data_IF_455336814042
#
_entry.id   IF_455336814042
#
_cell.length_a   1.000
_cell.length_b   1.000
_cell.length_c   1.000
_cell.angle_alpha   90.00
_cell.angle_beta   90.00
_cell.angle_gamma   90.00
#
_symmetry.space_group_name_H-M   'P 1'
#
loop_
_entity.id
_entity.type
_entity.pdbx_description
1 polymer ?
#
# COMPACT_ATOMS: atom_id res chain seq x y z
N UNK A 1 -1.40 -10.69 -11.14
CA UNK A 1 -2.21 -10.22 -10.36
C UNK A 1 -3.55 -10.36 -9.71
N UNK A 2 -3.84 -10.60 -10.92
CA UNK A 2 -5.47 -10.66 -11.11
C UNK A 2 -5.62 -12.21 -10.77
N UNK A 3 -4.90 -13.22 -10.90
CA UNK A 3 -5.31 -15.00 -10.84
C UNK A 3 -5.22 -14.95 -9.63
N UNK A 4 -3.99 -14.28 -8.81
CA UNK A 4 -4.68 -14.29 -7.17
C UNK A 4 -5.59 -13.98 -6.44
N UNK A 5 -5.93 -13.30 -6.70
CA UNK A 5 -7.77 -12.81 -6.38
C UNK A 5 -8.20 -12.12 -7.56
N UNK A 6 -8.90 -13.77 -8.09
CA UNK A 6 -10.29 -13.14 -8.86
C UNK A 6 -11.26 -12.21 -8.36
N UNK A 7 -11.79 -12.52 -7.30
CA UNK A 7 -12.39 -11.49 -6.73
C UNK A 7 -11.69 -10.30 -5.91
N UNK A 8 -12.37 -9.13 -6.17
CA UNK A 8 -11.89 -8.58 -5.23
C UNK A 8 -12.20 -8.15 -3.76
N UNK A 9 -13.18 -8.75 -3.51
CA UNK A 9 -13.93 -8.83 -2.01
C UNK A 9 -12.68 -9.95 -1.29
N UNK A 10 -12.53 -10.81 -1.91
CA UNK A 10 -11.47 -11.87 -1.66
C UNK A 10 -9.80 -11.11 -1.02
N UNK A 11 -9.21 -10.14 -1.80
CA UNK A 11 -8.29 -9.69 -1.22
C UNK A 11 -7.95 -9.20 -0.10
N UNK A 12 -7.05 -9.47 0.17
CA UNK A 12 -6.44 -9.35 2.31
C UNK A 12 -6.96 -8.08 2.45
N UNK A 13 -7.54 -7.09 3.39
CA UNK A 13 -7.43 -6.25 3.79
C UNK A 13 -6.39 -5.08 3.85
N UNK A 14 -5.12 -5.95 4.23
CA UNK A 14 -4.12 -5.46 4.15
C UNK A 14 -2.66 -5.99 3.61
N UNK A 15 -1.99 -5.45 3.24
CA UNK A 15 -0.47 -6.01 2.49
C UNK A 15 0.73 -4.87 3.46
N UNK A 16 1.23 -5.91 3.92
CA UNK A 16 2.71 -4.84 4.28
C UNK A 16 3.88 -5.84 3.66
N UNK A 17 4.33 -4.71 2.73
CA UNK A 17 5.91 -5.18 2.11
C UNK A 17 6.97 -4.23 1.74
N UNK A 18 8.04 -4.65 1.93
CA UNK A 18 9.21 -3.42 2.00
C UNK A 18 9.53 -2.67 0.90
N UNK A 19 8.87 -3.07 -0.24
CA UNK A 19 8.73 -2.23 -1.43
C UNK A 19 7.62 -1.68 -2.04
N UNK A 20 6.25 -0.88 -1.08
CA UNK A 20 5.17 -1.19 -1.31
C UNK A 20 4.96 0.10 -1.79
N UNK A 21 6.10 1.10 -2.45
CA UNK A 21 5.82 2.31 -2.88
C UNK A 21 6.18 2.22 -4.52
N UNK A 22 7.00 1.11 -4.80
CA UNK A 22 7.28 0.65 -6.31
C UNK A 22 6.42 -0.05 -6.46
N UNK A 23 5.88 -0.85 -6.09
CA UNK A 23 4.52 -1.64 -6.40
C UNK A 23 3.07 -1.27 -6.57
N UNK A 24 2.91 0.37 -5.83
CA UNK A 24 1.77 1.19 -5.90
C UNK A 24 2.11 1.66 -6.92
N UNK A 25 3.78 2.54 -7.67
CA UNK A 25 3.97 3.08 -8.67
C UNK A 25 3.74 2.53 -10.20
N UNK A 26 4.03 0.70 -9.96
CA UNK A 26 3.27 -0.19 -10.68
C UNK A 26 1.94 -0.36 -11.24
N UNK A 27 0.95 -0.64 -10.17
CA UNK A 27 -0.18 -0.36 -10.18
C UNK A 27 -0.86 0.74 -10.39
N UNK A 28 -0.25 1.89 -10.06
CA UNK A 28 -0.60 3.18 -10.94
C UNK A 28 -0.24 3.29 -12.54
N UNK A 29 0.74 2.74 -12.87
CA UNK A 29 0.92 2.75 -14.38
C UNK A 29 -0.09 2.03 -15.15
N UNK A 30 0.13 0.64 -14.34
CA UNK A 30 -1.26 0.04 -15.02
C UNK A 30 -3.00 0.00 -14.72
N UNK A 31 -2.99 1.32 -13.92
CA UNK A 31 -4.70 1.36 -13.76
C UNK A 31 -5.03 1.11 -12.97
N UNK A 32 -4.62 0.37 -11.95
CA UNK A 32 -4.82 -1.08 -10.98
C UNK A 32 -4.77 -0.48 -9.49
N UNK A 33 -4.41 1.19 -9.37
CA UNK A 33 -4.04 1.72 -7.87
C UNK A 33 -5.02 2.05 -7.27
N UNK A 34 -6.05 3.09 -7.88
CA UNK A 34 -7.13 3.86 -7.26
C UNK A 34 -8.74 2.95 -7.82
N UNK A 35 -9.52 3.35 -6.66
CA UNK A 35 -10.73 2.99 -6.54
C UNK A 35 -11.03 3.32 -7.79
N UNK A 36 -12.55 3.33 -8.26
CA UNK A 36 -13.57 1.87 -7.73
C UNK A 36 -12.57 0.61 -8.21
N UNK A 37 -11.81 0.04 -9.18
CA UNK A 37 -11.28 -0.66 -9.82
C UNK A 37 -10.13 -1.45 -9.23
N UNK A 38 -9.68 -0.43 -8.22
CA UNK A 38 -8.13 -0.82 -7.84
C UNK A 38 -7.92 -1.53 -7.20
N UNK A 39 -6.57 -1.60 -6.50
CA UNK A 39 -6.12 -2.29 -4.87
C UNK A 39 -6.47 -1.37 -4.12
N UNK A 40 -6.66 -0.45 -3.97
CA UNK A 40 -6.69 0.68 -2.75
C UNK A 40 -8.44 0.80 -2.28
N UNK A 41 -9.40 -0.19 -3.36
CA UNK A 41 -10.89 -0.08 -3.17
C UNK A 41 -10.94 -1.38 -2.15
N UNK A 42 -10.34 -2.06 -1.72
CA UNK A 42 -10.19 -3.46 -0.82
C UNK A 42 -9.02 -3.45 0.01
N UNK A 43 -8.08 -3.12 -0.20
CA UNK A 43 -6.70 -3.34 0.49
C UNK A 43 -6.22 -2.07 0.80
N UNK A 44 -5.68 -1.99 2.03
CA UNK A 44 -4.60 -1.29 2.28
C UNK A 44 -3.54 -1.89 2.34
N UNK A 45 -2.39 -1.09 1.82
CA UNK A 45 -1.05 -1.00 1.06
C UNK A 45 -0.32 -0.22 1.86
N UNK A 46 0.84 -0.93 2.95
CA UNK A 46 1.70 -0.05 3.97
C UNK A 46 3.11 -0.99 3.81
N UNK A 47 4.18 -0.15 3.93
CA UNK A 47 5.28 -0.11 4.17
C UNK A 47 5.84 -0.67 5.36
N UNK A 48 6.63 -1.68 5.28
CA UNK A 48 7.58 -2.71 6.23
C UNK A 48 8.31 -1.61 7.40
N UNK A 49 8.02 -1.53 8.88
CA UNK A 49 8.58 -0.41 9.35
C UNK A 49 9.79 -0.18 9.47
N UNK A 50 10.73 -1.37 9.48
CA UNK A 50 11.88 -1.15 9.30
C UNK A 50 12.50 -0.23 7.88
N UNK A 51 11.85 -0.78 6.68
CA UNK A 51 12.20 0.27 5.44
C UNK A 51 11.69 1.45 5.55
N UNK A 52 10.42 2.01 6.52
CA UNK A 52 10.59 3.42 6.81
C UNK A 52 11.09 4.38 7.31
N UNK A 53 11.85 3.72 8.21
CA UNK A 53 12.74 4.61 8.78
C UNK A 53 13.97 5.07 7.92
N UNK A 54 13.79 4.63 7.25
CA UNK A 54 15.32 5.02 5.69
C UNK A 54 15.09 5.88 4.60
N UNK A 55 13.14 5.93 4.67
CA UNK A 55 12.68 6.59 3.80
C UNK A 55 11.92 8.13 3.88
N UNK A 56 11.49 8.86 4.62
CA UNK A 56 11.48 9.59 4.94
C UNK A 56 11.86 10.99 4.49
N UNK A 57 12.64 10.78 3.59
CA UNK A 57 13.48 11.82 2.51
C UNK A 57 12.57 11.45 0.58
N UNK A 58 11.02 11.08 0.91
CA UNK A 58 10.47 10.54 -0.19
C UNK A 58 9.15 10.99 0.38
N UNK A 59 8.52 12.02 -0.29
CA UNK A 59 7.44 12.69 0.06
C UNK A 59 6.60 11.78 -0.22
N UNK A 60 6.37 11.04 -1.48
CA UNK A 60 5.67 10.17 -2.01
C UNK A 60 5.05 9.09 -1.05
N UNK A 61 6.35 8.75 0.09
CA UNK A 61 6.86 7.83 0.85
C UNK A 61 5.83 8.27 2.31
N UNK A 62 5.87 9.50 2.64
CA UNK A 62 5.42 10.14 3.69
C UNK A 62 3.83 10.26 3.66
N UNK A 63 3.19 10.49 1.98
CA UNK A 63 2.11 11.19 1.96
C UNK A 63 1.04 9.91 1.56
N UNK A 64 1.89 8.54 1.40
CA UNK A 64 0.88 8.06 0.97
C UNK A 64 1.60 6.15 1.62
N UNK A 65 2.55 6.02 1.96
CA UNK A 65 2.74 4.95 2.71
C UNK A 65 2.89 5.17 4.22
N UNK A 66 1.83 4.41 4.82
CA UNK A 66 1.78 4.49 6.21
C UNK A 66 0.81 6.19 6.78
N UNK A 67 0.10 6.62 5.83
CA UNK A 67 -0.53 8.27 6.80
C UNK A 67 -1.31 8.38 7.90
N UNK A 68 -2.04 6.57 8.06
CA UNK A 68 -2.61 6.27 9.51
C UNK A 68 -1.54 6.03 10.82
N UNK A 69 -0.28 5.65 9.92
CA UNK A 69 0.68 4.82 11.54
C UNK A 69 0.95 6.31 12.05
N UNK A 70 1.09 7.43 12.03
CA UNK A 70 1.24 8.41 13.08
C UNK A 70 0.42 8.18 14.36
N UNK A 71 -0.93 7.78 13.86
CA UNK A 71 -2.39 7.75 15.07
C UNK A 71 -2.69 6.11 15.21
N UNK A 72 -2.03 5.04 14.43
CA UNK A 72 -1.95 3.63 14.64
C UNK A 72 -1.61 3.16 16.05
N UNK A 73 -1.95 2.93 17.01
CA UNK A 73 -1.87 2.79 18.62
C UNK A 73 -0.75 0.90 18.30
N UNK A 74 -1.34 0.23 17.18
CA UNK A 74 -0.60 -1.54 17.13
C UNK A 74 1.05 -1.01 16.72
N UNK A 75 1.80 0.41 16.52
CA UNK A 75 2.90 0.53 15.86
C UNK A 75 3.46 1.29 16.24
N UNK A 76 3.18 1.52 17.96
CA UNK A 76 4.09 1.99 18.77
C UNK A 76 4.91 0.62 19.69
#
# INVERSE_FOLDING_TARGET
>A
MNDAWPIQQERPHYVVIDKVCQVMSSLAALGQLYPPNGWLATTRLKVETWHYTRHTIDTLCVDWCNPGDKLDPNLV
#
